data_IF_150667793838
#
_entry.id   IF_150667793838
#
_cell.length_a   1.000
_cell.length_b   1.000
_cell.length_c   1.000
_cell.angle_alpha   90.00
_cell.angle_beta   90.00
_cell.angle_gamma   90.00
#
_symmetry.space_group_name_H-M   'P 1'
#
loop_
_entity.id
_entity.type
_entity.pdbx_description
1 polymer ?
#
# COMPACT_ATOMS: atom_id res chain seq x y z
N UNK A 1 4.14 6.22 -6.78
CA UNK A 1 2.57 5.54 -7.35
C UNK A 1 2.61 5.61 -9.07
N UNK A 2 2.42 4.33 -9.89
CA UNK A 2 2.92 4.50 -10.96
C UNK A 2 1.51 3.74 -11.85
N UNK A 3 1.41 4.28 -12.85
CA UNK A 3 -0.01 3.60 -14.04
C UNK A 3 0.34 2.57 -14.45
N UNK A 4 1.44 2.08 -14.74
CA UNK A 4 1.46 1.07 -15.62
C UNK A 4 1.36 0.06 -14.51
N UNK A 5 1.06 -0.08 -12.81
CA UNK A 5 0.35 -0.88 -11.91
C UNK A 5 -0.52 -1.04 -12.00
N UNK A 6 -1.41 0.16 -12.33
CA UNK A 6 -2.77 0.18 -12.66
C UNK A 6 -3.28 -0.25 -13.42
N UNK A 7 -2.96 -0.18 -15.02
CA UNK A 7 -2.89 -1.22 -16.19
C UNK A 7 -3.25 -2.53 -15.90
N UNK A 8 -2.17 -2.91 -15.10
CA UNK A 8 -2.30 -4.29 -14.64
C UNK A 8 -3.79 -4.85 -14.47
N UNK A 9 -4.65 -4.16 -13.28
CA UNK A 9 -5.16 -4.59 -12.71
C UNK A 9 -7.11 -4.26 -13.66
N UNK A 10 -6.61 -3.66 -14.70
CA UNK A 10 -7.89 -4.01 -15.67
C UNK A 10 -7.88 -5.74 -16.40
N UNK A 11 -9.19 -5.79 -16.28
CA UNK A 11 -9.85 -6.75 -16.60
C UNK A 11 -11.64 -6.28 -17.74
N UNK A 12 -11.78 -7.43 -18.13
CA UNK A 12 -12.98 -7.17 -19.32
C UNK A 12 -14.42 -7.21 -18.25
N UNK A 13 -14.60 -7.69 -17.01
CA UNK A 13 -15.85 -8.09 -16.67
C UNK A 13 -16.34 -6.94 -15.24
N UNK A 14 -15.11 -5.86 -15.01
CA UNK A 14 -15.38 -5.08 -14.69
C UNK A 14 -14.60 -4.04 -14.12
N UNK A 15 -15.12 -2.72 -13.73
CA UNK A 15 -13.70 -1.30 -13.80
C UNK A 15 -12.24 -2.02 -13.44
N UNK A 16 -12.49 -2.62 -12.40
CA UNK A 16 -10.65 -2.45 -12.06
C UNK A 16 -10.52 -4.22 -11.44
N UNK A 17 -10.01 -4.89 -11.21
CA UNK A 17 -9.45 -6.09 -10.71
C UNK A 17 -9.08 -5.81 -9.36
N UNK A 18 -9.39 -6.78 -8.64
CA UNK A 18 -8.41 -6.72 -7.07
C UNK A 18 -7.19 -6.77 -6.93
N UNK A 19 -7.08 -8.16 -7.77
CA UNK A 19 -5.50 -8.48 -7.80
C UNK A 19 -5.00 -9.10 -9.26
N UNK A 20 -3.53 -9.57 -10.17
CA UNK A 20 -3.63 -10.42 -10.96
C UNK A 20 -2.71 -11.43 -10.84
N UNK A 21 -2.36 -12.45 -11.09
CA UNK A 21 -1.59 -13.73 -11.35
C UNK A 21 -0.16 -13.35 -11.13
N UNK A 22 0.19 -11.80 -11.73
CA UNK A 22 1.57 -11.67 -11.82
C UNK A 22 2.31 -11.57 -11.07
N UNK A 23 3.57 -12.23 -10.45
CA UNK A 23 4.47 -12.75 -9.59
C UNK A 23 5.20 -11.13 -8.90
N UNK A 24 5.08 -10.13 -10.11
CA UNK A 24 5.60 -9.29 -9.20
C UNK A 24 5.12 -7.89 -9.20
N UNK A 25 5.76 -6.93 -8.11
CA UNK A 25 4.97 -5.76 -8.32
C UNK A 25 3.95 -6.25 -7.45
N UNK A 26 3.73 -6.73 -6.31
CA UNK A 26 2.19 -6.99 -5.70
C UNK A 26 1.83 -5.61 -4.72
N UNK A 27 3.19 -5.39 -3.97
CA UNK A 27 2.26 -4.15 -3.23
C UNK A 27 2.63 -2.89 -3.88
N UNK A 28 2.97 -2.49 -4.90
CA UNK A 28 2.85 -1.51 -6.08
C UNK A 28 1.54 -1.16 -6.63
N UNK A 29 0.72 -2.40 -6.93
CA UNK A 29 -0.34 -2.76 -7.69
C UNK A 29 -1.39 -2.47 -6.43
N UNK A 30 -1.33 -3.27 -5.20
CA UNK A 30 -2.10 -2.99 -3.91
C UNK A 30 -2.14 -1.49 -3.83
N UNK A 31 -0.93 -1.16 -4.05
CA UNK A 31 -0.97 0.48 -3.58
C UNK A 31 -1.79 1.30 -4.47
N UNK A 32 -1.96 1.15 -5.92
CA UNK A 32 -2.67 0.92 -6.77
C UNK A 32 -3.99 1.17 -7.19
N UNK A 33 -4.11 -0.06 -6.72
CA UNK A 33 -5.94 -0.21 -6.55
C UNK A 33 -6.38 0.16 -5.35
N UNK A 34 -5.70 0.68 -4.28
CA UNK A 34 -6.43 1.42 -3.13
C UNK A 34 -6.40 3.00 -3.59
N UNK A 35 -5.20 3.53 -4.16
CA UNK A 35 -5.44 5.15 -4.91
C UNK A 35 -7.04 5.14 -5.88
N UNK A 36 -7.46 4.44 -6.41
CA UNK A 36 -8.87 4.23 -6.85
C UNK A 36 -9.87 4.59 -6.15
N UNK A 37 -9.82 4.42 -4.73
CA UNK A 37 -10.93 5.06 -3.94
C UNK A 37 -10.23 6.20 -2.89
N UNK A 38 -9.51 6.73 -3.15
CA UNK A 38 -8.88 8.12 -2.28
C UNK A 38 -9.68 9.15 -2.68
N UNK A 39 -10.40 8.86 -3.56
CA UNK A 39 -11.19 10.49 -4.32
C UNK A 39 -10.45 11.77 -4.34
N UNK A 40 -8.97 11.89 -4.87
CA UNK A 40 -8.45 13.11 -4.74
C UNK A 40 -8.09 13.71 -3.28
N UNK A 41 -8.39 12.76 -2.24
CA UNK A 41 -7.51 13.09 -0.98
C UNK A 41 -6.34 12.05 -1.06
N UNK A 42 -5.06 13.47 -0.55
CA UNK A 42 -4.01 13.07 -0.33
C UNK A 42 -3.73 11.72 0.18
N UNK A 43 -3.65 10.33 -0.75
CA UNK A 43 -3.23 8.72 0.26
C UNK A 43 -1.77 8.84 0.47
N UNK A 44 -1.26 8.82 1.45
CA UNK A 44 -0.35 7.64 1.81
C UNK A 44 -0.71 6.20 2.39
N UNK A 45 -0.05 5.26 1.52
CA UNK A 45 0.16 3.98 1.82
C UNK A 45 1.30 3.35 2.41
N UNK A 46 1.04 2.58 3.55
CA UNK A 46 2.11 1.94 3.94
C UNK A 46 2.26 0.60 4.49
N UNK A 47 2.61 -0.15 3.36
CA UNK A 47 2.93 -1.80 3.82
C UNK A 47 3.85 -2.30 4.33
N UNK A 48 3.15 -2.56 5.57
CA UNK A 48 4.24 -3.13 7.21
C UNK A 48 4.14 -4.56 7.20
N UNK A 49 3.79 -5.33 5.90
CA UNK A 49 3.34 -6.77 6.27
C UNK A 49 4.65 -7.89 6.53
N UNK A 50 5.86 -7.14 6.10
CA UNK A 50 7.29 -7.63 6.18
C UNK A 50 7.91 -6.85 7.54
N UNK A 51 7.38 -6.15 8.15
CA UNK A 51 8.02 -5.24 9.40
C UNK A 51 6.73 -5.37 10.68
N UNK A 52 5.52 -5.73 10.50
CA UNK A 52 4.53 -6.03 11.21
C UNK A 52 4.74 -6.32 12.64
N UNK A 53 5.55 -7.63 12.58
CA UNK A 53 6.00 -8.71 13.45
C UNK A 53 7.06 -9.13 13.29
N UNK A 54 7.65 -9.46 14.26
CA UNK A 54 8.68 -10.70 14.92
C UNK A 54 8.55 -11.71 13.92
N UNK A 55 9.31 -12.54 14.25
CA UNK A 55 9.43 -14.17 13.83
C UNK A 55 8.86 -15.23 14.81
N UNK A 56 8.79 -14.74 15.78
CA UNK A 56 7.79 -14.88 16.82
C UNK A 56 6.13 -14.88 17.12
N UNK A 57 5.81 -13.86 15.90
CA UNK A 57 4.53 -13.57 16.06
C UNK A 57 3.93 -12.02 16.85
N UNK A 58 5.25 -11.78 17.60
CA UNK A 58 4.95 -10.34 18.39
C UNK A 58 4.73 -9.01 18.13
N UNK A 59 3.54 -8.35 17.63
CA UNK A 59 3.80 -7.17 17.25
C UNK A 59 5.00 -6.03 17.31
N UNK A 60 5.31 -5.39 16.51
CA UNK A 60 6.42 -4.37 16.87
C UNK A 60 6.02 -2.73 16.56
N UNK A 61 4.70 -2.69 16.33
CA UNK A 61 4.33 -1.44 16.03
C UNK A 61 5.01 -0.07 15.05
N UNK A 62 5.45 -0.82 14.25
CA UNK A 62 6.68 0.24 13.44
C UNK A 62 6.36 1.65 13.20
N UNK A 63 4.79 1.94 12.76
CA UNK A 63 4.06 2.94 12.78
C UNK A 63 4.32 4.27 13.59
N UNK A 64 3.98 3.35 14.79
CA UNK A 64 3.65 4.71 16.19
C UNK A 64 4.91 5.13 16.38
N UNK A 65 6.34 4.68 15.99
CA UNK A 65 7.78 5.59 16.16
C UNK A 65 7.53 6.02 14.68
N UNK A 66 7.58 5.57 14.07
CA UNK A 66 7.48 6.47 12.19
C UNK A 66 7.03 7.37 12.57
N UNK A 67 5.74 7.50 12.73
CA UNK A 67 4.51 9.08 12.97
C UNK A 67 4.76 10.08 13.38
N UNK A 68 5.23 9.50 14.94
CA UNK A 68 5.91 10.16 16.29
C UNK A 68 6.99 11.08 15.64
N UNK A 69 7.79 10.66 14.97
CA UNK A 69 9.11 11.18 14.43
C UNK A 69 9.14 12.68 13.49
N UNK A 70 7.83 11.83 12.20
CA UNK A 70 7.58 12.54 11.20
C UNK A 70 7.26 13.62 11.48
N UNK A 71 5.88 13.80 12.30
CA UNK A 71 5.24 14.89 13.02
C UNK A 71 5.92 15.76 14.13
N UNK A 72 7.17 15.31 15.28
CA UNK A 72 7.81 16.04 15.63
C UNK A 72 8.61 16.92 15.22
N UNK A 73 8.95 16.32 13.83
CA UNK A 73 9.82 17.13 12.61
C UNK A 73 9.24 18.18 11.72
N UNK A 74 8.01 18.19 11.64
CA UNK A 74 7.10 19.15 10.64
C UNK A 74 6.63 20.04 11.89
N UNK A 75 8.21 20.99 11.85
CA UNK A 75 7.99 22.48 12.63
C UNK A 75 7.31 23.84 11.58
#
# INVERSE_FOLDING_TARGET
MHNDYLEMLKTPLADIANSTNAPYAGSSRAAMFLNEFAEGVDLIHCDIAGTGSDKAGLGLSPMIRALYLQAKNQK
#
